data_IF_549922649465
#
_entry.id   IF_549922649465
#
_cell.length_a   1.000
_cell.length_b   1.000
_cell.length_c   1.000
_cell.angle_alpha   90.00
_cell.angle_beta   90.00
_cell.angle_gamma   90.00
#
_symmetry.space_group_name_H-M   'P 1'
#
loop_
_entity.id
_entity.type
_entity.pdbx_description
1 polymer ?
#
# COMPACT_ATOMS: atom_id res chain seq x y z
N UNK A 1 -1.88 -2.41 31.47
CA UNK A 1 -2.75 -3.07 30.46
C UNK A 1 -2.15 -4.10 29.55
N UNK A 2 -2.96 -5.28 29.56
CA UNK A 2 -1.91 -6.52 29.66
C UNK A 2 -1.87 -6.56 27.45
N UNK A 3 -0.82 -7.00 27.03
CA UNK A 3 -0.86 -7.11 25.56
C UNK A 3 -1.91 -7.49 24.64
N UNK A 4 -2.41 -8.63 25.34
CA UNK A 4 -3.44 -9.59 24.62
C UNK A 4 -4.75 -8.49 24.68
N UNK A 5 -4.73 -7.28 25.78
CA UNK A 5 -5.84 -6.19 26.05
C UNK A 5 -5.83 -4.41 24.87
N UNK A 6 -4.51 -4.66 24.51
CA UNK A 6 -4.29 -3.81 23.23
C UNK A 6 -4.40 -3.80 22.36
N UNK A 7 -4.15 -5.70 21.83
CA UNK A 7 -4.24 -6.42 20.67
C UNK A 7 -5.61 -5.92 19.91
N UNK A 8 -6.48 -6.33 21.44
CA UNK A 8 -8.05 -6.40 21.11
C UNK A 8 -7.94 -5.27 20.87
N UNK A 9 -8.32 -3.62 21.52
CA UNK A 9 -8.28 -2.39 21.32
C UNK A 9 -7.74 -1.86 19.86
N UNK A 10 -6.64 -2.32 19.09
CA UNK A 10 -6.37 -1.76 18.33
C UNK A 10 -7.24 -2.97 16.59
N UNK A 11 -7.29 -4.16 17.24
CA UNK A 11 -8.01 -4.72 16.26
C UNK A 11 -9.27 -4.26 16.19
N UNK A 12 -10.05 -3.48 16.78
CA UNK A 12 -11.01 -2.33 16.66
C UNK A 12 -10.51 -1.17 15.83
N UNK A 13 -9.65 -0.62 15.66
CA UNK A 13 -9.00 0.31 14.79
C UNK A 13 -8.89 -0.51 13.32
N UNK A 14 -8.79 -1.51 12.94
CA UNK A 14 -8.96 -1.79 11.68
C UNK A 14 -10.29 -2.07 11.00
N UNK A 15 -10.39 -2.16 10.05
CA UNK A 15 -11.42 -2.32 8.68
C UNK A 15 -11.98 -4.31 9.13
N UNK A 16 -13.33 -4.16 9.71
CA UNK A 16 -13.61 -5.58 9.67
C UNK A 16 -13.25 -6.34 8.26
N UNK A 17 -13.04 -7.83 8.01
CA UNK A 17 -12.47 -8.09 6.74
C UNK A 17 -14.00 -8.23 5.87
N UNK A 18 -14.99 -8.84 7.00
CA UNK A 18 -16.78 -8.21 6.17
C UNK A 18 -16.76 -7.29 5.32
N UNK A 19 -15.77 -6.23 5.62
CA UNK A 19 -16.44 -4.74 5.03
C UNK A 19 -15.32 -4.29 3.63
N UNK A 20 -14.79 -5.35 3.72
CA UNK A 20 -13.57 -5.84 2.39
C UNK A 20 -14.35 -5.97 1.18
N UNK A 21 -14.25 -5.27 0.21
CA UNK A 21 -14.74 -4.91 -1.39
C UNK A 21 -13.44 -5.51 -1.59
N UNK A 22 -13.61 -6.78 -2.76
CA UNK A 22 -12.81 -6.90 -4.07
C UNK A 22 -12.30 -6.04 -4.96
N UNK A 23 -11.22 -5.89 -5.23
CA UNK A 23 -10.82 -4.93 -6.01
C UNK A 23 -10.82 -3.38 -5.51
N UNK A 24 -11.27 -3.05 -4.15
CA UNK A 24 -11.06 -2.11 -3.36
C UNK A 24 -9.49 -1.82 -3.02
N UNK A 25 -9.15 -0.48 -2.79
CA UNK A 25 -7.87 -0.34 -2.34
C UNK A 25 -8.30 0.38 -0.87
N UNK A 26 -7.09 0.10 -0.15
CA UNK A 26 -7.44 0.04 1.69
C UNK A 26 -5.68 1.11 1.53
N UNK A 27 -5.84 2.07 2.46
CA UNK A 27 -4.75 2.46 3.46
C UNK A 27 -5.10 1.11 4.61
N UNK A 28 -3.48 0.83 5.14
CA UNK A 28 -3.41 0.19 6.36
C UNK A 28 -2.07 -0.31 6.62
N UNK A 29 -1.80 -1.25 7.45
CA UNK A 29 -0.14 -0.89 7.83
C UNK A 29 -0.04 -2.75 7.47
N UNK A 30 0.70 -2.85 6.64
CA UNK A 30 1.41 -3.99 6.06
C UNK A 30 3.04 -4.29 6.53
N UNK A 31 3.54 -5.54 5.98
CA UNK A 31 4.76 -5.62 6.21
C UNK A 31 5.88 -4.75 5.16
N UNK A 32 5.37 -5.40 4.09
CA UNK A 32 5.77 -5.21 3.06
C UNK A 32 5.25 -3.07 2.42
N UNK A 33 3.88 -3.00 2.60
CA UNK A 33 3.62 -1.47 2.09
C UNK A 33 2.16 -1.14 3.10
N UNK A 34 2.50 -0.10 3.04
CA UNK A 34 1.06 0.33 3.64
C UNK A 34 -0.30 0.77 2.79
N UNK A 35 -0.38 0.79 1.56
CA UNK A 35 -1.37 0.54 0.43
C UNK A 35 -1.70 -0.90 -0.10
N UNK A 36 -2.74 -1.24 -0.02
CA UNK A 36 -3.33 -2.41 -0.47
C UNK A 36 -4.57 -2.73 -0.93
N UNK A 37 -4.60 -3.65 -2.26
CA UNK A 37 -5.94 -4.13 -3.44
C UNK A 37 -6.35 -5.51 -2.24
N UNK A 38 -7.18 -5.25 -1.72
CA UNK A 38 -7.78 -6.96 -1.53
C UNK A 38 -8.53 -7.44 -2.68
N UNK A 39 -8.14 -8.67 -2.60
CA UNK A 39 -8.57 -9.68 -3.78
C UNK A 39 -9.62 -10.60 -3.49
N UNK A 40 -10.13 -10.58 -2.39
CA UNK A 40 -11.02 -11.49 -1.73
C UNK A 40 -9.67 -12.56 -0.56
N UNK A 41 -9.07 -12.82 -0.60
CA UNK A 41 -8.09 -13.43 0.19
C UNK A 41 -7.28 -12.69 1.02
N UNK A 42 -5.57 -11.83 0.09
CA UNK A 42 -4.95 -11.04 0.51
C UNK A 42 -5.03 -9.54 0.06
N UNK A 43 -4.45 -9.15 0.43
CA UNK A 43 -4.16 -7.25 0.17
C UNK A 43 -2.33 -7.53 -0.82
N UNK A 44 -2.88 -7.76 -2.10
CA UNK A 44 -1.79 -7.18 -3.11
C UNK A 44 -0.88 -5.48 -3.32
N UNK A 45 -0.32 -5.73 -2.49
CA UNK A 45 0.56 -4.68 -1.92
C UNK A 45 1.98 -4.34 -2.89
N UNK A 46 2.20 -2.92 -3.38
CA UNK A 46 3.38 -2.53 -4.13
C UNK A 46 4.68 -2.24 -3.64
N UNK A 47 5.63 -2.97 -3.73
CA UNK A 47 6.46 -3.36 -2.56
C UNK A 47 8.07 -3.44 -3.56
N UNK A 48 9.31 -3.12 -3.15
CA UNK A 48 10.67 -3.52 -3.21
C UNK A 48 10.43 -5.29 -2.66
N UNK A 49 10.88 -6.46 -3.71
CA UNK A 49 11.58 -7.46 -3.86
C UNK A 49 12.58 -7.80 -4.03
N UNK A 50 13.39 -8.46 -3.68
CA UNK A 50 15.26 -8.91 -3.43
C UNK A 50 15.00 -9.32 -4.62
N UNK A 51 16.22 -9.16 -5.80
CA UNK A 51 16.66 -9.73 -6.84
C UNK A 51 17.56 -10.30 -6.36
N UNK A 52 17.49 -12.05 -6.41
CA UNK A 52 18.12 -12.89 -6.21
C UNK A 52 19.69 -12.85 -7.67
N UNK A 53 20.95 -12.57 -6.96
CA UNK A 53 21.97 -12.29 -7.68
C UNK A 53 22.90 -14.05 -7.77
N UNK A 54 22.67 -15.65 -7.57
CA UNK A 54 23.32 -16.26 -7.14
C UNK A 54 24.01 -16.38 -5.79
N UNK A 55 23.54 -15.20 -4.78
CA UNK A 55 24.22 -15.54 -3.92
C UNK A 55 23.70 -15.23 -2.53
N UNK A 56 23.13 -15.33 -1.10
CA UNK A 56 22.43 -14.50 -0.13
C UNK A 56 24.00 -13.53 0.56
N UNK A 57 24.86 -14.17 0.51
CA UNK A 57 25.82 -13.29 0.80
C UNK A 57 26.36 -12.06 0.29
N UNK A 58 26.14 -11.84 -1.15
CA UNK A 58 26.41 -10.50 -1.68
C UNK A 58 24.95 -9.77 -1.29
N UNK A 59 25.11 -8.31 -1.29
CA UNK A 59 24.45 -7.31 -1.11
C UNK A 59 23.30 -7.58 -2.75
N UNK A 60 22.13 -7.76 -2.25
CA UNK A 60 20.85 -7.83 -3.32
C UNK A 60 20.33 -6.66 -3.75
N UNK A 61 20.30 -6.52 -5.32
CA UNK A 61 19.46 -5.39 -5.47
C UNK A 61 17.92 -5.88 -5.23
N UNK A 62 17.31 -4.65 -5.26
CA UNK A 62 15.72 -4.51 -5.11
C UNK A 62 14.97 -4.25 -6.36
N UNK A 63 13.86 -4.61 -6.77
CA UNK A 63 13.27 -4.32 -8.49
C UNK A 63 11.40 -3.99 -7.23
N UNK A 64 10.52 -3.22 -8.12
CA UNK A 64 9.52 -2.91 -7.37
C UNK A 64 8.55 -4.20 -8.19
N UNK A 65 7.11 -4.73 -7.26
CA UNK A 65 6.72 -5.62 -7.75
C UNK A 65 5.72 -5.48 -6.54
N UNK A 66 4.69 -7.28 -6.93
CA UNK A 66 3.71 -7.28 -6.36
C UNK A 66 3.74 -7.99 -5.12
N UNK A 67 3.49 -7.69 -3.52
CA UNK A 67 3.75 -8.93 -2.39
C UNK A 67 1.93 -9.38 -2.29
N UNK A 68 1.72 -10.46 -1.84
CA UNK A 68 0.47 -11.00 -1.01
C UNK A 68 0.56 -11.02 0.47
N UNK A 69 0.02 -9.79 1.46
CA UNK A 69 -0.39 -9.64 2.63
C UNK A 69 -1.45 -10.56 2.76
N UNK A 70 -1.97 -11.19 3.81
CA UNK A 70 -2.81 -11.95 4.49
C UNK A 70 -3.43 -10.84 5.61
N UNK A 71 -4.77 -10.57 5.83
CA UNK A 71 -5.53 -10.22 6.80
C UNK A 71 -4.68 -10.00 7.97
N UNK A 72 -5.12 -9.00 8.48
CA UNK A 72 -4.46 -9.15 10.17
C UNK A 72 -5.40 -9.74 11.00
N UNK A 73 -4.86 -11.10 11.47
CA UNK A 73 -5.42 -11.51 13.17
C UNK A 73 -4.96 -11.77 13.90
N UNK A 74 -5.22 -12.30 14.96
CA UNK A 74 -4.79 -12.21 16.62
C UNK A 74 -3.55 -13.54 16.55
N UNK A 75 -3.85 -14.48 15.10
CA UNK A 75 -2.93 -15.64 14.98
C UNK A 75 -1.80 -15.51 13.82
N UNK A 76 -2.53 -14.55 12.86
CA UNK A 76 -1.34 -14.97 11.69
C UNK A 76 -2.11 -13.38 10.72
N UNK A 77 -1.68 -13.40 9.54
CA UNK A 77 -1.39 -12.13 8.77
C UNK A 77 -0.61 -11.05 9.37
N UNK A 78 -0.70 -10.17 8.57
CA UNK A 78 0.16 -8.96 8.35
C UNK A 78 -0.17 -7.92 8.17
N UNK A 79 -1.28 -7.49 7.50
CA UNK A 79 -1.99 -6.66 6.70
C UNK A 79 -3.36 -5.53 7.63
N UNK A 80 -2.94 -4.71 8.61
CA UNK A 80 -4.19 -3.96 8.67
C UNK A 80 -4.90 -3.12 8.09
N UNK A 81 -5.88 -3.69 7.41
CA UNK A 81 -6.96 -2.25 6.71
C UNK A 81 -7.10 -1.34 7.71
N UNK A 82 -7.14 0.48 7.40
CA UNK A 82 -7.42 0.91 8.55
C UNK A 82 -8.81 1.93 7.69
N UNK A 83 -8.84 2.04 6.42
CA UNK A 83 -9.51 3.14 5.61
C UNK A 83 -9.59 2.53 4.01
N UNK A 84 -10.88 2.14 3.10
CA UNK A 84 -10.95 2.18 1.96
C UNK A 84 -10.90 3.40 1.27
N UNK A 85 -9.88 3.53 0.67
CA UNK A 85 -9.54 4.62 -0.38
C UNK A 85 -10.91 4.45 -1.50
N UNK A 86 -11.55 5.37 -0.79
CA UNK A 86 -12.85 5.59 -2.38
C UNK A 86 -12.81 6.92 -2.15
N UNK A 87 -12.08 7.84 -3.07
CA UNK A 87 -12.13 9.41 -3.80
C UNK A 87 -13.25 9.29 -4.44
N UNK A 88 -14.69 10.09 -4.90
CA UNK A 88 -15.08 10.23 -5.86
C UNK A 88 -14.13 11.36 -6.60
N UNK A 89 -14.53 11.59 -7.96
CA UNK A 89 -14.06 12.91 -8.85
C UNK A 89 -13.99 14.05 -8.59
N UNK A 90 -14.85 14.21 -7.54
CA UNK A 90 -15.79 15.62 -6.87
C UNK A 90 -14.44 16.21 -5.72
N UNK A 91 -13.86 14.46 -4.96
CA UNK A 91 -12.61 15.15 -4.06
C UNK A 91 -11.22 15.36 -4.48
N UNK A 92 -11.14 14.90 -5.99
CA UNK A 92 -9.76 15.03 -6.53
C UNK A 92 -9.12 16.72 -7.13
N UNK A 93 -8.07 16.87 -6.46
CA UNK A 93 -7.46 18.18 -6.87
C UNK A 93 -7.64 18.02 -8.50
N UNK A 94 -8.05 19.36 -8.82
CA UNK A 94 -7.49 19.79 -10.05
C UNK A 94 -5.81 19.75 -10.67
N UNK A 95 -5.47 20.26 -9.81
CA UNK A 95 -3.51 20.09 -10.19
C UNK A 95 -3.02 19.24 -9.80
N UNK A 96 -2.41 18.07 -10.86
CA UNK A 96 -1.40 17.66 -10.36
C UNK A 96 -0.37 17.65 -9.41
N UNK A 97 0.17 17.06 -8.61
CA UNK A 97 1.76 17.43 -7.69
C UNK A 97 2.60 17.19 -8.71
N UNK A 98 3.56 18.01 -8.56
CA UNK A 98 4.67 18.41 -9.16
C UNK A 98 5.79 17.49 -9.31
N UNK A 99 6.57 17.12 -9.81
CA UNK A 99 7.71 16.11 -9.13
C UNK A 99 8.64 16.25 -8.22
N UNK A 100 8.71 17.07 -8.40
CA UNK A 100 9.44 18.15 -7.04
C UNK A 100 9.07 17.85 -5.62
N UNK A 101 7.81 17.39 -5.69
CA UNK A 101 6.77 17.12 -4.12
C UNK A 101 6.98 15.96 -4.21
N UNK A 102 7.28 15.02 -4.84
CA UNK A 102 6.93 13.69 -5.00
C UNK A 102 8.15 12.52 -3.99
N UNK A 103 7.53 12.51 -3.21
CA UNK A 103 8.52 11.40 -1.97
C UNK A 103 8.52 9.96 -2.57
N UNK A 104 9.82 9.38 -2.70
CA UNK A 104 10.21 8.06 -3.23
C UNK A 104 9.48 7.33 -2.00
N UNK A 105 9.07 5.74 -2.73
CA UNK A 105 8.48 5.33 -2.10
C UNK A 105 7.10 5.12 -1.65
N UNK A 106 6.51 6.15 -1.69
CA UNK A 106 4.92 6.80 -1.67
C UNK A 106 3.83 6.80 -2.42
N UNK A 107 2.92 6.33 -2.25
CA UNK A 107 1.31 6.41 -3.23
C UNK A 107 0.76 7.20 -3.29
N UNK A 108 0.38 8.15 -4.39
CA UNK A 108 -0.51 8.74 -4.93
C UNK A 108 -1.51 8.42 -5.94
N UNK A 109 -2.79 8.73 -5.86
CA UNK A 109 -4.18 8.60 -6.19
C UNK A 109 -3.87 9.44 -8.09
N UNK A 110 -4.06 9.15 -8.84
CA UNK A 110 -3.98 9.29 -10.32
C UNK A 110 -5.55 9.72 -10.64
N UNK A 111 -5.97 10.42 -11.70
CA UNK A 111 -7.62 10.33 -12.29
C UNK A 111 -7.48 9.45 -13.81
N UNK A 112 -8.10 8.44 -13.80
CA UNK A 112 -8.26 8.10 -15.34
C UNK A 112 -9.23 7.22 -15.30
N UNK A 113 -10.40 7.90 -15.29
CA UNK A 113 -11.91 6.99 -14.77
C UNK A 113 -12.24 6.15 -13.75
N UNK A 114 -10.99 5.64 -13.81
CA UNK A 114 -10.96 4.68 -12.35
C UNK A 114 -9.97 5.07 -11.24
N UNK A 115 -10.06 4.65 -10.11
CA UNK A 115 -8.85 5.35 -9.06
C UNK A 115 -8.09 4.68 -9.54
N UNK A 116 -7.02 5.41 -10.37
CA UNK A 116 -5.54 4.37 -10.32
C UNK A 116 -4.70 5.25 -8.94
N UNK A 117 -3.72 4.00 -8.88
CA UNK A 117 -2.54 3.75 -7.63
C UNK A 117 -1.27 3.63 -8.07
N UNK A 118 -0.61 4.16 -7.73
CA UNK A 118 0.71 4.47 -8.43
C UNK A 118 1.85 4.51 -7.03
N UNK A 119 3.02 3.94 -6.88
CA UNK A 119 3.85 4.18 -5.88
C UNK A 119 5.29 4.96 -6.73
N UNK A 120 5.90 6.09 -6.37
CA UNK A 120 6.84 6.80 -6.82
C UNK A 120 8.46 6.10 -6.54
N UNK A 121 8.81 5.53 -7.80
CA UNK A 121 10.23 5.00 -7.75
C UNK A 121 11.18 5.94 -8.06
N UNK A 122 11.38 7.56 -8.50
CA UNK A 122 12.30 8.51 -8.25
C UNK A 122 12.25 8.88 -9.74
N UNK A 123 11.73 7.76 -10.75
CA UNK A 123 11.76 8.68 -11.86
C UNK A 123 10.41 7.94 -12.89
N UNK A 124 9.62 6.88 -12.04
CA UNK A 124 8.37 6.52 -12.90
C UNK A 124 7.54 6.07 -11.75
N UNK A 125 6.23 5.89 -12.01
CA UNK A 125 5.65 5.41 -11.09
C UNK A 125 5.21 3.56 -11.42
N UNK A 126 5.17 2.91 -10.24
CA UNK A 126 5.20 1.65 -9.88
C UNK A 126 3.39 1.11 -10.12
N UNK A 127 2.64 0.75 -10.91
CA UNK A 127 1.26 0.58 -11.05
C UNK A 127 0.86 -1.06 -10.62
N UNK A 128 0.06 -1.55 -10.71
CA UNK A 128 -0.94 -2.92 -11.28
C UNK A 128 -1.29 -2.79 -12.83
N UNK A 129 -0.45 -3.49 -13.64
CA UNK A 129 -0.84 -3.75 -14.74
C UNK A 129 -2.54 -3.90 -14.63
N UNK A 130 -3.17 -3.31 -15.43
CA UNK A 130 -4.28 -3.72 -15.67
C UNK A 130 -5.11 -4.85 -16.80
N UNK A 131 -4.99 -5.79 -15.93
CA UNK A 131 -5.36 -7.37 -16.39
C UNK A 131 -6.88 -7.64 -15.73
N UNK A 132 -7.67 -7.97 -16.08
CA UNK A 132 -9.17 -8.24 -15.76
C UNK A 132 -9.56 -9.22 -14.78
N UNK A 133 -9.61 -8.45 -13.46
CA UNK A 133 -10.54 -9.00 -12.60
C UNK A 133 -10.32 -10.38 -12.12
N UNK A 134 -9.53 -10.44 -11.23
CA UNK A 134 -9.30 -10.81 -10.22
C UNK A 134 -8.23 -10.71 -9.22
N UNK A 135 -6.55 -10.99 -9.90
CA UNK A 135 -5.65 -10.41 -8.95
C UNK A 135 -4.91 -10.13 -10.54
N UNK A 136 -3.96 -8.95 -9.48
CA UNK A 136 -2.54 -8.69 -10.47
C UNK A 136 -1.26 -9.00 -10.42
N UNK A 137 -1.06 -9.73 -11.08
CA UNK A 137 0.70 -10.81 -10.65
C UNK A 137 1.69 -9.97 -10.98
N UNK A 138 1.83 -8.71 -11.97
CA UNK A 138 2.08 -8.06 -13.01
C UNK A 138 1.98 -6.40 -12.38
N UNK A 139 3.20 -5.75 -12.45
CA UNK A 139 3.36 -4.33 -12.40
C UNK A 139 3.38 -3.69 -13.41
N UNK A 140 3.16 -2.16 -13.82
CA UNK A 140 3.76 -1.78 -15.27
C UNK A 140 4.12 -0.50 -14.58
N UNK A 141 4.91 0.40 -15.64
CA UNK A 141 5.57 1.40 -15.36
C UNK A 141 4.85 2.55 -15.94
N UNK A 142 4.79 3.88 -15.54
CA UNK A 142 4.22 5.12 -16.08
C UNK A 142 4.75 6.63 -16.25
N UNK A 143 5.24 7.23 -16.58
CA UNK A 143 6.48 8.23 -16.46
C UNK A 143 5.20 9.13 -15.86
N UNK A 144 5.40 10.36 -15.10
CA UNK A 144 4.88 11.67 -14.58
C UNK A 144 4.34 12.41 -15.74
N UNK A 145 3.34 13.09 -15.54
CA UNK A 145 2.39 13.92 -16.85
C UNK A 145 4.04 14.75 -17.13
N UNK A 146 4.17 15.24 -16.61
CA UNK A 146 5.22 16.20 -16.90
C UNK A 146 6.92 15.55 -17.86
N UNK A 147 7.01 14.30 -17.55
CA UNK A 147 7.72 13.64 -18.39
C UNK A 147 7.14 12.84 -19.46
N UNK A 148 6.29 13.58 -20.35
CA UNK A 148 4.98 13.23 -21.45
C UNK A 148 5.07 11.64 -20.65
N UNK A 149 4.71 11.06 -19.32
CA UNK A 149 3.91 10.14 -19.08
C UNK A 149 2.30 10.03 -19.36
N UNK A 150 1.31 9.20 -18.84
CA UNK A 150 0.24 9.50 -18.65
C UNK A 150 -0.48 9.52 -17.36
N UNK A 151 0.23 8.99 -16.34
CA UNK A 151 0.68 8.91 -14.63
C UNK A 151 -0.08 10.51 -14.22
N UNK A 152 -0.96 11.14 -14.21
CA UNK A 152 -1.26 12.22 -13.10
C UNK A 152 -1.81 12.03 -12.06
N UNK A 153 -0.30 12.26 -11.02
CA UNK A 153 -0.59 12.80 -9.47
C UNK A 153 -1.36 12.90 -9.26
N UNK A 154 -2.37 13.37 -8.70
CA UNK A 154 -3.48 14.39 -7.62
C UNK A 154 -3.03 14.04 -6.33
N UNK A 155 -2.96 12.99 -5.90
CA UNK A 155 -3.43 13.45 -4.63
C UNK A 155 -2.49 12.61 -3.48
N UNK A 156 -1.80 12.56 -2.79
CA UNK A 156 -0.83 11.83 -1.70
C UNK A 156 -1.78 10.95 -0.99
N UNK A 157 -1.39 9.77 -0.68
CA UNK A 157 -2.01 8.40 -0.18
C UNK A 157 -1.68 8.76 1.66
N UNK A 158 -2.07 9.27 2.50
CA UNK A 158 -1.56 9.31 3.54
C UNK A 158 -1.42 8.02 4.15
N UNK A 159 -0.14 7.86 4.35
CA UNK A 159 -0.23 6.17 4.92
C UNK A 159 -0.55 5.88 6.76
N UNK A 160 -0.45 6.65 7.37
CA UNK A 160 -0.67 6.84 8.89
C UNK A 160 0.71 6.69 9.43
N UNK A 161 0.44 6.51 10.78
CA UNK A 161 1.43 6.64 11.85
C UNK A 161 1.42 5.22 12.51
N UNK A 162 3.23 4.35 12.36
CA UNK A 162 3.21 3.91 13.35
C UNK A 162 3.04 4.11 14.82
N UNK A 163 2.15 3.33 15.35
CA UNK A 163 2.25 3.40 16.42
C UNK A 163 2.97 2.43 17.73
N UNK A 164 3.16 1.06 17.46
CA UNK A 164 4.10 0.40 18.16
C UNK A 164 4.27 -0.98 16.95
N UNK A 165 5.41 -1.69 17.05
CA UNK A 165 5.71 -3.23 16.27
C UNK A 165 5.70 -4.30 17.65
N UNK A 166 4.72 -5.14 16.88
CA UNK A 166 4.76 -6.75 17.72
C UNK A 166 5.98 -7.13 17.42
N UNK A 167 6.66 -7.80 18.45
CA UNK A 167 7.78 -8.50 18.35
C UNK A 167 7.11 -9.58 18.90
N UNK A 168 7.35 -10.61 17.65
CA UNK A 168 7.26 -12.33 17.77
C UNK A 168 8.57 -12.72 17.81
N UNK A 169 9.42 -13.66 18.71
CA UNK A 169 10.01 -13.96 18.79
C UNK A 169 11.78 -13.30 18.73
N UNK A 170 11.31 -12.39 19.13
CA UNK A 170 12.75 -11.12 19.30
C UNK A 170 12.78 -10.37 18.12
N UNK A 171 11.98 -10.62 17.22
CA UNK A 171 11.84 -10.46 15.80
C UNK A 171 10.78 -9.52 15.59
N UNK A 172 11.03 -8.14 14.88
CA UNK A 172 9.92 -7.40 14.96
C UNK A 172 8.62 -7.75 13.31
N UNK A 173 7.65 -8.75 13.90
CA UNK A 173 6.93 -9.21 12.81
C UNK A 173 5.88 -8.14 12.25
N UNK A 174 5.02 -7.59 13.13
CA UNK A 174 3.78 -7.19 12.96
C UNK A 174 3.64 -5.42 13.33
N UNK A 175 3.40 -4.79 12.98
CA UNK A 175 3.20 -3.09 13.02
C UNK A 175 2.09 -2.80 13.32
N UNK A 176 1.90 -2.15 14.43
CA UNK A 176 -0.03 -1.78 15.06
C UNK A 176 0.44 -0.09 14.38
N UNK A 177 -0.27 0.20 14.01
CA UNK A 177 -0.94 1.90 13.09
C UNK A 177 -2.50 2.12 13.45
N UNK A 178 -2.39 3.82 13.65
CA UNK A 178 -3.43 4.16 12.87
C UNK A 178 -3.07 5.00 11.86
N UNK A 179 -4.43 5.57 11.00
CA UNK A 179 -4.73 6.29 10.45
C UNK A 179 -4.73 7.87 10.57
N UNK A 180 -4.28 8.94 10.21
CA UNK A 180 -3.68 10.60 10.32
C UNK A 180 -4.63 10.70 9.22
N UNK A 181 -5.77 11.21 10.41
CA UNK A 181 -6.76 12.06 9.62
C UNK A 181 -6.65 13.08 8.49
N UNK A 182 -6.89 12.47 7.24
CA UNK A 182 -6.59 13.50 5.95
C UNK A 182 -7.56 14.80 6.19
N UNK A 183 -6.53 15.58 6.47
CA UNK A 183 -7.38 17.19 6.02
C UNK A 183 -6.95 17.67 4.76
#
# INVERSE_FOLDING_TARGET
>A
MTELKRAEVLLYKQLPITKLLIGSWYVGRGRNGNVGRWNGNSFEVITNYLVYNGSFRTKQKTKPGIKFEPYFTAEEGCFQPFKKISLSQTELPINHVAIKQLELGRFYVADNHQLLIGRWEGDYFSMFKNTDVQSYAEIEFNNHCDLKGSFRPLLLINEGEVIEPYIENGRKHLVYASVMNFK
#
